data_IF_112933200070
#
_entry.id   IF_112933200070
#
_cell.length_a   1.000
_cell.length_b   1.000
_cell.length_c   1.000
_cell.angle_alpha   90.00
_cell.angle_beta   90.00
_cell.angle_gamma   90.00
#
_symmetry.space_group_name_H-M   'P 1'
#
loop_
_entity.id
_entity.type
_entity.pdbx_description
1 polymer ?
#
# COMPACT_ATOMS: atom_id res chain seq x y z
N UNK A 1 4.00 15.02 18.25
CA UNK A 1 3.26 13.89 18.50
C UNK A 1 1.92 13.71 18.36
N UNK A 2 1.77 13.73 17.24
CA UNK A 2 0.34 13.66 16.54
C UNK A 2 -0.62 12.25 17.38
N UNK A 3 -1.13 12.75 18.20
CA UNK A 3 -2.50 11.46 18.71
C UNK A 3 -2.98 11.31 17.31
N UNK A 4 -3.11 10.08 17.21
CA UNK A 4 -3.98 9.11 16.30
C UNK A 4 -5.42 9.48 16.72
N UNK A 5 -6.33 10.38 15.83
CA UNK A 5 -7.66 10.36 16.51
C UNK A 5 -8.52 9.43 15.68
N UNK A 6 -9.11 8.71 16.55
CA UNK A 6 -10.13 7.61 16.43
C UNK A 6 -11.03 8.37 15.78
N UNK A 7 -11.44 7.27 14.33
CA UNK A 7 -12.17 7.63 13.47
C UNK A 7 -13.58 7.50 14.66
N UNK A 8 -14.73 8.30 13.92
CA UNK A 8 -15.30 8.96 14.53
C UNK A 8 -16.78 7.74 14.44
N UNK A 9 -16.85 6.31 14.29
CA UNK A 9 -17.09 5.67 14.15
C UNK A 9 -17.63 4.54 15.24
N UNK A 10 -16.71 4.80 16.08
CA UNK A 10 -16.46 3.81 17.42
C UNK A 10 -16.50 4.61 18.66
N UNK A 11 -17.73 4.74 19.44
CA UNK A 11 -17.72 5.68 20.32
C UNK A 11 -17.22 4.94 21.80
N UNK A 12 -15.94 5.41 22.01
CA UNK A 12 -14.77 5.70 23.39
C UNK A 12 -15.75 5.20 24.47
N UNK A 13 -16.82 4.82 24.56
CA UNK A 13 -17.69 4.84 25.79
C UNK A 13 -18.35 3.35 26.21
N UNK A 14 -18.23 2.38 25.35
CA UNK A 14 -18.38 0.71 25.52
C UNK A 14 -17.61 0.36 24.89
N UNK A 15 -16.25 -0.87 25.23
CA UNK A 15 -15.54 -1.48 24.68
C UNK A 15 -16.40 -2.62 23.67
N UNK A 16 -17.46 -2.81 23.52
CA UNK A 16 -18.73 -3.62 22.82
C UNK A 16 -19.08 -3.56 21.28
N UNK A 17 -19.00 -4.34 20.48
CA UNK A 17 -19.16 -4.04 19.12
C UNK A 17 -20.34 -4.73 18.48
N UNK A 18 -20.70 -4.44 18.21
CA UNK A 18 -22.49 -5.49 17.50
C UNK A 18 -21.64 -5.59 16.07
N UNK A 19 -21.39 -7.69 16.38
CA UNK A 19 -21.12 -7.99 14.86
C UNK A 19 -21.24 -9.15 14.36
N UNK A 20 -21.55 -9.97 12.83
CA UNK A 20 -21.79 -10.63 12.49
C UNK A 20 -21.10 -12.15 13.01
N UNK A 21 -21.40 -13.28 14.31
CA UNK A 21 -20.39 -14.08 13.96
C UNK A 21 -20.00 -14.83 13.51
N UNK A 22 -20.84 -15.35 12.56
CA UNK A 22 -20.53 -16.20 11.25
C UNK A 22 -19.46 -15.30 10.28
N UNK A 23 -19.11 -13.74 9.85
CA UNK A 23 -17.65 -13.28 9.65
C UNK A 23 -16.84 -13.11 10.16
N UNK A 24 -16.67 -13.18 11.56
CA UNK A 24 -15.50 -13.43 12.79
C UNK A 24 -14.65 -14.48 12.25
N UNK A 25 -13.33 -14.10 12.17
CA UNK A 25 -12.55 -15.41 11.50
C UNK A 25 -12.21 -15.91 13.08
N UNK A 26 -12.35 -17.11 13.71
CA UNK A 26 -11.71 -17.41 14.89
C UNK A 26 -11.01 -18.73 14.64
N UNK A 27 -10.63 -19.35 13.95
CA UNK A 27 -9.91 -20.07 13.40
C UNK A 27 -8.64 -19.78 12.70
N UNK A 28 -7.56 -20.09 13.03
CA UNK A 28 -6.09 -19.58 12.25
C UNK A 28 -6.08 -19.92 11.29
N UNK A 29 -6.67 -20.64 10.51
CA UNK A 29 -6.53 -21.01 8.73
C UNK A 29 -7.46 -19.78 8.36
N UNK A 30 -8.07 -18.86 8.99
CA UNK A 30 -9.63 -17.70 8.21
C UNK A 30 -8.22 -16.81 8.56
N UNK A 31 -8.11 -15.94 9.57
CA UNK A 31 -7.42 -15.15 10.14
C UNK A 31 -6.39 -14.62 8.91
N UNK A 32 -5.32 -15.06 8.52
CA UNK A 32 -4.54 -14.61 6.77
C UNK A 32 -5.61 -13.92 6.07
N UNK A 33 -6.39 -14.59 5.69
CA UNK A 33 -7.66 -13.97 4.52
C UNK A 33 -7.97 -12.69 4.91
N UNK A 34 -8.28 -11.84 6.35
CA UNK A 34 -8.39 -11.00 6.53
C UNK A 34 -7.61 -9.74 7.12
N UNK A 35 -6.10 -10.61 7.76
CA UNK A 35 -4.90 -9.43 7.77
C UNK A 35 -4.24 -9.19 6.38
N UNK A 36 -4.40 -10.08 5.94
CA UNK A 36 -4.26 -9.06 3.96
C UNK A 36 -5.17 -8.20 3.79
N UNK A 37 -5.90 -7.75 4.10
CA UNK A 37 -7.03 -7.07 3.55
C UNK A 37 -6.52 -5.34 4.51
N UNK A 38 -5.42 -4.91 4.04
CA UNK A 38 -4.67 -3.54 4.58
C UNK A 38 -5.21 -2.58 4.20
N UNK A 39 -6.31 -2.24 3.35
CA UNK A 39 -6.80 -1.47 2.53
C UNK A 39 -8.08 -1.44 3.80
N UNK A 40 -8.70 -1.94 4.42
CA UNK A 40 -9.52 -1.92 5.53
C UNK A 40 -9.53 -2.07 6.69
N UNK A 41 -9.98 -1.23 7.81
CA UNK A 41 -9.73 -1.44 9.33
C UNK A 41 -9.95 -2.78 9.88
N UNK A 42 -9.09 -3.39 10.65
CA UNK A 42 -9.56 -4.87 11.64
C UNK A 42 -9.59 -4.29 12.46
N UNK A 43 -10.29 -5.65 13.50
CA UNK A 43 -10.72 -5.51 14.45
C UNK A 43 -10.64 -6.86 15.02
N UNK A 44 -9.80 -6.90 16.42
CA UNK A 44 -9.38 -7.99 17.12
C UNK A 44 -11.06 -7.93 18.42
N UNK A 45 -11.44 -9.31 18.25
CA UNK A 45 -13.21 -8.99 18.69
C UNK A 45 -13.05 -10.72 20.02
N UNK A 46 -13.58 -10.33 21.22
CA UNK A 46 -13.70 -11.17 22.20
C UNK A 46 -15.48 -11.84 22.13
N UNK A 47 -15.05 -13.15 22.12
CA UNK A 47 -16.53 -13.95 21.97
C UNK A 47 -16.63 -15.07 23.72
N UNK A 48 -16.58 -14.79 24.40
CA UNK A 48 -16.23 -15.69 25.57
C UNK A 48 -14.76 -16.20 25.27
N UNK A 49 -14.25 -17.26 25.69
CA UNK A 49 -12.56 -17.45 25.52
C UNK A 49 -12.52 -17.37 24.37
N UNK A 50 -12.96 -17.38 22.87
CA UNK A 50 -12.42 -17.71 21.37
C UNK A 50 -12.11 -15.56 21.35
N UNK A 51 -10.71 -15.74 20.77
CA UNK A 51 -10.74 -14.18 20.10
C UNK A 51 -10.76 -14.40 18.72
N UNK A 52 -10.97 -13.77 18.19
CA UNK A 52 -11.08 -13.82 16.50
C UNK A 52 -11.03 -12.17 15.95
N UNK A 53 -10.74 -12.17 14.64
CA UNK A 53 -10.85 -10.92 13.63
C UNK A 53 -12.14 -10.73 12.64
N UNK A 54 -12.29 -9.58 12.70
CA UNK A 54 -13.08 -9.07 11.50
C UNK A 54 -12.94 -8.09 10.83
N UNK A 55 -13.55 -7.33 9.70
CA UNK A 55 -13.63 -6.54 9.17
C UNK A 55 -14.12 -5.41 9.56
N UNK A 56 -14.18 -4.01 9.15
CA UNK A 56 -14.81 -3.13 9.33
C UNK A 56 -16.15 -3.27 8.61
N UNK A 57 -16.13 -3.67 7.41
CA UNK A 57 -17.29 -4.61 6.99
C UNK A 57 -18.71 -5.29 7.65
N UNK A 58 -17.91 -5.86 8.36
CA UNK A 58 -18.29 -7.16 9.07
C UNK A 58 -19.23 -6.23 10.61
N UNK A 59 -18.77 -5.31 10.92
CA UNK A 59 -19.77 -4.18 12.07
C UNK A 59 -21.30 -4.35 11.58
N UNK A 60 -22.23 -4.38 12.31
CA UNK A 60 -23.03 -4.30 11.99
C UNK A 60 -23.96 -3.43 12.62
N UNK A 61 -24.83 -2.66 12.76
CA UNK A 61 -25.90 -1.76 13.89
C UNK A 61 -26.31 -2.88 14.67
N UNK A 62 -26.76 -2.26 15.95
CA UNK A 62 -26.43 -2.44 17.03
C UNK A 62 -28.05 -3.84 16.89
N UNK A 63 -28.98 -3.77 16.31
CA UNK A 63 -30.08 -4.17 16.40
C UNK A 63 -29.85 -6.24 15.84
N UNK A 64 -28.76 -6.72 15.11
CA UNK A 64 -28.58 -7.82 14.32
C UNK A 64 -27.49 -8.45 14.52
N UNK A 65 -26.81 -7.50 15.18
CA UNK A 65 -25.04 -8.33 15.51
C UNK A 65 -24.99 -8.75 16.96
N UNK A 66 -24.36 -10.18 17.49
CA UNK A 66 -23.74 -10.27 18.74
C UNK A 66 -23.07 -9.21 19.09
N UNK A 67 -23.15 -9.05 20.70
CA UNK A 67 -21.97 -8.45 21.03
C UNK A 67 -21.17 -8.84 21.74
N UNK A 68 -19.79 -8.21 21.10
CA UNK A 68 -18.61 -8.96 21.14
C UNK A 68 -17.93 -7.67 21.96
N UNK A 69 -16.75 -8.46 23.03
CA UNK A 69 -15.67 -7.47 23.35
C UNK A 69 -14.61 -6.73 22.16
N UNK A 70 -14.85 -5.98 22.14
CA UNK A 70 -13.54 -5.20 21.09
C UNK A 70 -12.03 -5.46 22.12
N UNK A 71 -11.02 -5.60 22.04
CA UNK A 71 -9.78 -5.83 22.40
C UNK A 71 -8.79 -4.79 21.61
N UNK A 72 -8.88 -4.47 20.32
CA UNK A 72 -7.84 -3.32 19.63
C UNK A 72 -8.30 -3.68 18.01
N UNK A 73 -7.74 -2.54 17.89
CA UNK A 73 -8.25 -2.67 16.31
C UNK A 73 -7.11 -1.90 15.30
N UNK A 74 -6.64 -1.99 14.09
CA UNK A 74 -6.11 -1.22 13.65
C UNK A 74 -6.22 -0.83 12.10
N UNK A 75 -6.00 0.51 11.87
CA UNK A 75 -7.12 1.45 10.74
C UNK A 75 -6.42 0.98 9.27
N UNK A 76 -7.14 1.20 8.13
CA UNK A 76 -5.79 0.98 6.66
C UNK A 76 -4.82 1.47 6.88
N UNK A 77 -3.95 0.91 5.93
CA UNK A 77 -2.66 1.22 5.78
C UNK A 77 -2.58 0.66 3.89
N UNK A 78 -2.64 2.01 3.21
CA UNK A 78 -2.65 2.01 2.11
C UNK A 78 -0.87 2.04 1.66
N UNK A 79 -0.60 1.78 0.51
CA UNK A 79 0.99 1.51 0.08
C UNK A 79 1.40 2.84 0.17
N UNK A 80 0.74 4.26 -0.07
CA UNK A 80 1.45 5.56 -0.03
C UNK A 80 1.33 6.19 0.82
N UNK A 81 0.75 5.49 2.35
CA UNK A 81 1.56 6.05 3.46
C UNK A 81 2.72 5.36 3.91
N UNK A 82 3.29 4.49 3.22
CA UNK A 82 4.66 4.11 3.42
C UNK A 82 5.83 4.80 2.55
N UNK A 83 7.01 5.28 3.82
CA UNK A 83 8.31 6.20 3.06
C UNK A 83 8.29 7.94 3.48
N UNK A 84 9.03 8.64 2.50
CA UNK A 84 8.34 9.63 2.36
C UNK A 84 7.63 10.53 1.84
N UNK A 85 6.32 11.35 2.33
CA UNK A 85 5.61 11.86 1.37
C UNK A 85 6.20 13.05 0.69
N UNK A 86 7.33 13.46 0.71
CA UNK A 86 7.43 14.79 0.49
C UNK A 86 8.51 14.48 -0.87
N UNK A 87 9.12 13.10 -0.99
CA UNK A 87 10.26 12.54 -1.93
C UNK A 87 8.69 11.88 -3.44
N UNK A 88 7.63 11.84 -2.45
CA UNK A 88 6.39 11.25 -3.79
C UNK A 88 5.90 12.30 -4.36
N UNK A 89 5.39 13.68 -3.85
CA UNK A 89 5.49 14.91 -4.35
C UNK A 89 6.48 15.05 -5.00
N UNK A 90 7.73 15.04 -5.26
CA UNK A 90 8.88 15.46 -5.86
C UNK A 90 8.99 14.87 -7.19
N UNK A 91 8.66 13.66 -7.19
CA UNK A 91 8.60 13.37 -8.48
C UNK A 91 7.62 12.59 -8.88
N UNK A 92 6.27 12.60 -8.54
CA UNK A 92 5.01 12.52 -8.97
C UNK A 92 4.68 10.97 -9.21
N UNK A 93 5.01 10.62 -7.83
CA UNK A 93 4.60 8.79 -7.56
C UNK A 93 3.99 8.31 -6.46
N UNK A 94 3.52 7.49 -6.90
CA UNK A 94 1.95 7.04 -5.73
C UNK A 94 2.86 6.00 -4.63
N UNK A 95 4.27 5.77 -5.05
CA UNK A 95 4.69 4.76 -3.87
C UNK A 95 6.62 5.29 -3.45
N UNK A 96 6.76 5.71 -2.12
CA UNK A 96 7.80 5.91 -2.21
C UNK A 96 9.25 4.91 -2.55
N UNK A 97 9.34 4.54 -3.68
CA UNK A 97 9.78 3.07 -4.27
C UNK A 97 10.61 3.86 -5.71
N UNK A 98 11.96 3.01 -5.67
CA UNK A 98 12.43 3.39 -6.78
C UNK A 98 13.22 1.98 -7.33
N UNK A 99 13.27 1.50 -8.81
CA UNK A 99 13.99 0.83 -9.04
C UNK A 99 15.47 0.98 -9.37
N UNK A 100 16.13 0.40 -8.97
CA UNK A 100 17.98 1.29 -9.47
C UNK A 100 18.22 0.74 -10.67
N UNK A 101 19.28 1.49 -11.37
CA UNK A 101 20.02 1.74 -12.35
C UNK A 101 20.97 0.33 -12.45
N UNK A 102 20.77 -0.20 -13.72
CA UNK A 102 21.21 -1.76 -13.85
C UNK A 102 21.93 -1.72 -14.92
N UNK A 103 23.31 -1.73 -15.64
CA UNK A 103 24.30 -1.21 -16.74
C UNK A 103 23.37 -2.28 -17.73
N UNK A 104 24.22 -1.57 -18.95
CA UNK A 104 24.01 -2.10 -20.17
C UNK A 104 22.66 -2.59 -20.91
N UNK A 105 22.10 -1.28 -20.12
CA UNK A 105 20.47 -1.51 -20.33
C UNK A 105 19.76 -2.95 -19.99
N UNK A 106 20.71 -3.48 -18.32
CA UNK A 106 19.20 -4.36 -17.88
C UNK A 106 18.18 -3.44 -17.03
N UNK A 107 18.67 -2.40 -16.89
CA UNK A 107 17.40 -1.15 -16.62
C UNK A 107 16.93 -1.15 -17.90
N UNK A 108 16.44 -1.85 -18.58
CA UNK A 108 15.63 -1.27 -19.42
C UNK A 108 14.79 -0.42 -19.74
N UNK A 109 14.11 -0.04 -21.18
CA UNK A 109 13.64 1.09 -21.36
C UNK A 109 12.15 0.23 -20.92
N UNK A 110 11.88 -0.83 -21.28
CA UNK A 110 10.36 -1.70 -20.77
C UNK A 110 10.56 -1.85 -19.47
N UNK A 111 11.46 -1.83 -18.60
CA UNK A 111 11.29 -1.84 -17.03
C UNK A 111 10.89 -0.02 -16.72
N UNK A 112 11.60 0.73 -17.41
CA UNK A 112 11.76 1.96 -17.15
C UNK A 112 10.06 2.44 -16.88
N UNK A 113 9.22 2.10 -18.53
CA UNK A 113 8.17 2.22 -19.48
C UNK A 113 6.69 1.57 -18.31
N UNK A 114 6.97 0.38 -18.36
CA UNK A 114 6.00 -0.32 -17.19
C UNK A 114 5.87 0.49 -15.74
N UNK A 115 7.48 0.68 -15.27
CA UNK A 115 7.47 1.52 -13.52
C UNK A 115 6.66 2.25 -13.90
N UNK A 116 7.14 3.51 -14.56
CA UNK A 116 6.67 4.67 -14.87
C UNK A 116 4.59 4.84 -15.09
N UNK A 117 4.45 3.86 -15.72
CA UNK A 117 3.09 3.66 -16.16
C UNK A 117 2.16 3.45 -15.16
N UNK A 118 2.86 2.69 -14.01
CA UNK A 118 2.20 2.52 -12.15
C UNK A 118 2.64 3.16 -11.60
N UNK A 119 3.09 4.39 -11.78
CA UNK A 119 3.75 5.61 -11.32
C UNK A 119 4.64 5.40 -10.06
N UNK A 120 5.52 4.37 -10.39
CA UNK A 120 6.67 4.40 -10.10
C UNK A 120 8.13 4.75 -10.76
N UNK A 121 9.09 5.14 -9.46
CA UNK A 121 9.87 5.84 -10.42
C UNK A 121 11.40 4.77 -10.98
N UNK A 122 11.98 5.12 -11.92
CA UNK A 122 12.87 3.90 -12.24
C UNK A 122 14.09 4.84 -12.98
N UNK A 123 15.35 4.08 -12.92
CA UNK A 123 16.56 4.28 -13.44
C UNK A 123 16.86 3.57 -14.44
N UNK A 124 16.95 4.20 -15.65
CA UNK A 124 17.46 3.17 -17.06
C UNK A 124 19.04 3.07 -17.09
N UNK A 125 19.63 2.07 -17.27
CA UNK A 125 20.91 1.33 -17.27
C UNK A 125 21.78 1.87 -18.31
N UNK A 126 22.10 2.92 -17.81
CA UNK A 126 22.79 3.77 -19.48
C UNK A 126 24.66 3.76 -19.35
N UNK A 127 24.70 3.35 -18.10
CA UNK A 127 26.59 2.84 -17.98
C UNK A 127 26.80 1.57 -19.27
N UNK A 128 27.62 1.81 -19.66
CA UNK A 128 28.01 1.07 -20.47
C UNK A 128 27.21 0.89 -22.08
N UNK A 129 26.55 1.73 -22.06
CA UNK A 129 25.90 2.28 -23.78
C UNK A 129 26.34 3.25 -24.08
N UNK A 130 26.68 3.25 -25.76
CA UNK A 130 27.53 4.00 -26.73
C UNK A 130 26.06 5.53 -26.40
N UNK A 131 26.73 6.34 -26.45
CA UNK A 131 25.64 8.11 -26.46
C UNK A 131 24.03 8.06 -28.15
N UNK A 132 24.53 6.84 -28.33
CA UNK A 132 23.48 7.05 -29.37
C UNK A 132 22.80 6.08 -29.20
N UNK A 133 23.06 4.82 -28.37
CA UNK A 133 22.02 4.11 -27.81
C UNK A 133 21.29 4.28 -26.73
N UNK A 134 22.06 5.63 -26.13
CA UNK A 134 21.24 6.43 -24.89
C UNK A 134 20.36 7.82 -25.50
N UNK A 135 20.48 7.90 -26.56
CA UNK A 135 19.53 9.07 -26.92
C UNK A 135 18.33 8.33 -27.60
N UNK A 136 18.32 6.52 -28.06
CA UNK A 136 17.32 5.86 -28.54
C UNK A 136 16.44 5.80 -27.20
N UNK A 137 16.92 5.43 -26.27
CA UNK A 137 16.11 4.78 -25.52
C UNK A 137 15.44 5.96 -24.50
N UNK A 138 16.07 7.01 -24.67
CA UNK A 138 15.85 8.55 -23.67
C UNK A 138 14.41 8.59 -24.70
N UNK A 139 14.54 9.08 -26.16
CA UNK A 139 13.47 9.26 -27.15
C UNK A 139 11.84 7.95 -26.64
N UNK A 140 12.63 7.44 -26.64
CA UNK A 140 11.77 6.07 -26.56
C UNK A 140 10.62 6.12 -25.20
N UNK A 141 11.46 6.23 -24.14
CA UNK A 141 10.70 6.34 -22.45
C UNK A 141 9.88 8.08 -22.09
N UNK A 142 10.47 8.69 -23.13
CA UNK A 142 9.84 10.48 -23.32
C UNK A 142 8.19 9.72 -24.13
N UNK A 143 8.43 9.57 -24.82
CA UNK A 143 7.21 9.13 -26.11
C UNK A 143 6.15 8.26 -25.23
N UNK A 144 6.46 7.42 -24.40
CA UNK A 144 5.61 6.46 -23.40
C UNK A 144 5.54 7.01 -22.32
N UNK A 145 6.12 8.37 -21.85
CA UNK A 145 6.22 9.02 -20.26
C UNK A 145 6.59 10.38 -20.51
N UNK A 146 5.57 11.14 -21.04
CA UNK A 146 5.78 11.84 -21.46
C UNK A 146 5.78 13.49 -20.23
N UNK A 147 5.15 13.09 -19.60
CA UNK A 147 5.48 13.51 -17.85
C UNK A 147 6.18 12.88 -16.69
N UNK A 148 6.89 11.90 -17.88
CA UNK A 148 7.35 11.02 -16.57
C UNK A 148 6.71 10.18 -15.63
N UNK A 149 6.91 9.37 -14.98
CA UNK A 149 8.62 9.69 -14.06
C UNK A 149 9.02 8.30 -14.32
N UNK A 150 10.87 9.09 -14.78
CA UNK A 150 11.89 8.00 -14.77
C UNK A 150 12.93 8.87 -14.52
N UNK A 151 14.40 8.43 -14.43
CA UNK A 151 15.35 8.88 -14.67
C UNK A 151 16.48 8.17 -14.85
N UNK A 152 17.79 8.90 -15.39
CA UNK A 152 18.76 8.06 -16.52
C UNK A 152 20.26 8.17 -15.25
N UNK A 153 20.52 7.16 -15.19
CA UNK A 153 21.94 6.75 -14.86
C UNK A 153 22.97 7.56 -15.21
N UNK A 154 23.46 8.64 -14.89
CA UNK A 154 25.14 9.19 -15.45
C UNK A 154 25.33 8.51 -15.21
N UNK A 155 27.13 8.53 -15.28
CA UNK A 155 28.58 8.45 -15.11
C UNK A 155 29.05 9.43 -15.34
N UNK A 156 29.86 10.19 -14.55
CA UNK A 156 31.23 11.08 -14.78
C UNK A 156 32.11 11.11 -15.63
#
# INVERSE_FOLDING_TARGET
>A
MSQIRLTSKLSTNNEQASIDPQKVAFAESDTPSKLLRLDQALYVVQNGEAVGVCLAEDLKDSVAGTSMSLLSHVEPLHVGQLGDPEFMRAYGINMAYMTGAMANGIASEELVIASGKVGLLSSFGAAGLVPPRIEEAINKIQQDLPNGPFCLQSYP
#
